data_IF_472746197331
#
_entry.id   IF_472746197331
#
_cell.length_a   1.000
_cell.length_b   1.000
_cell.length_c   1.000
_cell.angle_alpha   90.00
_cell.angle_beta   90.00
_cell.angle_gamma   90.00
#
_symmetry.space_group_name_H-M   'P 1'
#
loop_
_entity.id
_entity.type
_entity.pdbx_description
1 polymer ?
#
# COMPACT_ATOMS: atom_id res chain seq x y z
N UNK A 1 7.93 41.60 60.29
CA UNK A 1 9.20 40.50 60.33
C UNK A 1 8.60 39.57 59.52
N UNK A 2 8.79 39.60 58.26
CA UNK A 2 8.48 38.80 57.12
C UNK A 2 9.09 37.67 57.33
N UNK A 3 9.14 36.50 57.75
CA UNK A 3 10.03 35.52 57.07
C UNK A 3 9.33 34.70 55.48
N UNK A 4 10.81 34.32 54.78
CA UNK A 4 10.71 34.24 53.44
C UNK A 4 10.33 32.82 53.38
N UNK A 5 9.31 32.09 52.70
CA UNK A 5 8.69 30.99 52.03
C UNK A 5 9.77 30.14 51.57
N UNK A 6 10.18 28.99 52.51
CA UNK A 6 11.49 28.03 51.68
C UNK A 6 10.66 27.40 50.48
N UNK A 7 11.27 28.18 49.42
CA UNK A 7 11.02 26.99 47.88
C UNK A 7 11.35 25.13 48.68
N UNK A 8 10.37 24.22 48.54
CA UNK A 8 10.37 23.25 48.63
C UNK A 8 11.00 22.57 47.36
N UNK A 9 11.99 22.28 47.37
CA UNK A 9 12.97 20.95 46.60
C UNK A 9 11.61 20.48 45.99
N UNK A 10 11.14 19.79 44.80
CA UNK A 10 10.40 18.57 44.16
C UNK A 10 11.24 17.29 44.48
N UNK A 11 10.07 16.63 45.29
CA UNK A 11 10.80 15.27 45.77
C UNK A 11 11.04 14.31 44.55
N UNK A 12 12.00 13.68 45.28
CA UNK A 12 12.85 12.94 44.35
C UNK A 12 11.90 11.26 43.36
N UNK A 13 10.98 11.33 44.04
CA UNK A 13 9.86 10.91 43.56
C UNK A 13 9.03 11.37 42.55
N UNK A 14 8.27 12.60 42.62
CA UNK A 14 8.01 13.46 41.26
C UNK A 14 9.28 13.50 40.01
N UNK A 15 10.54 13.73 40.10
CA UNK A 15 11.17 13.62 39.49
C UNK A 15 11.16 12.03 38.61
N UNK A 16 11.25 11.00 39.09
CA UNK A 16 11.10 9.97 38.50
C UNK A 16 9.63 9.76 38.40
N UNK A 17 8.51 9.80 38.83
CA UNK A 17 7.21 9.61 37.83
C UNK A 17 7.32 10.74 36.84
N UNK A 18 8.07 11.48 37.05
CA UNK A 18 7.61 12.91 36.01
C UNK A 18 8.37 12.11 34.54
N UNK A 19 9.54 11.46 34.73
CA UNK A 19 10.54 10.98 33.44
C UNK A 19 10.10 9.65 32.72
N UNK A 20 9.12 8.77 33.84
CA UNK A 20 8.89 7.60 33.53
C UNK A 20 7.29 8.28 32.52
N UNK A 21 6.35 9.01 33.02
CA UNK A 21 5.66 9.14 32.53
C UNK A 21 5.66 9.66 31.00
N UNK A 22 6.79 10.88 30.73
CA UNK A 22 7.05 11.41 29.15
C UNK A 22 7.77 9.76 28.70
N UNK A 23 8.75 9.31 29.71
CA UNK A 23 9.35 8.61 28.55
C UNK A 23 8.26 7.14 27.92
N UNK A 24 7.05 7.25 28.41
CA UNK A 24 6.03 6.18 28.02
C UNK A 24 4.89 6.79 27.48
N UNK A 25 5.52 8.17 27.30
CA UNK A 25 4.26 8.62 26.44
C UNK A 25 4.33 8.15 24.81
N UNK A 26 3.28 7.59 23.98
CA UNK A 26 2.95 7.65 22.71
C UNK A 26 3.30 8.50 21.46
N UNK A 27 3.76 10.00 22.38
CA UNK A 27 3.87 10.89 21.40
C UNK A 27 5.44 11.67 21.38
N UNK A 28 6.35 12.05 20.96
CA UNK A 28 7.37 12.38 20.43
C UNK A 28 7.34 13.70 21.71
N UNK A 29 8.56 13.72 22.41
CA UNK A 29 8.83 15.20 23.67
C UNK A 29 10.31 15.20 22.98
N UNK A 30 10.22 17.02 22.85
CA UNK A 30 11.44 17.28 22.56
C UNK A 30 12.04 18.68 23.36
N UNK A 31 12.30 18.99 24.46
CA UNK A 31 12.18 20.31 24.73
C UNK A 31 13.83 20.65 25.12
N UNK A 32 13.81 22.18 24.75
CA UNK A 32 14.92 23.16 24.79
C UNK A 32 15.25 24.47 25.85
N UNK A 33 15.85 24.81 26.32
CA UNK A 33 16.63 25.25 27.03
C UNK A 33 16.51 26.87 25.92
N UNK A 34 16.56 28.14 26.55
CA UNK A 34 16.50 29.05 26.05
C UNK A 34 17.71 29.60 25.49
N UNK A 35 19.03 28.92 26.06
CA UNK A 35 20.14 29.05 25.13
C UNK A 35 20.72 27.97 24.04
N UNK A 36 19.10 27.26 23.95
CA UNK A 36 19.48 25.94 22.62
C UNK A 36 19.59 24.36 23.30
N UNK A 37 20.15 24.37 24.63
CA UNK A 37 20.33 22.84 24.97
C UNK A 37 19.49 22.16 25.18
N UNK A 38 19.69 21.05 24.39
CA UNK A 38 18.40 20.04 25.21
C UNK A 38 18.16 19.60 26.63
N UNK A 39 17.20 19.75 26.76
CA UNK A 39 16.63 19.85 28.07
C UNK A 39 15.81 17.78 28.58
N UNK A 40 15.21 17.74 27.51
CA UNK A 40 14.13 16.66 27.08
C UNK A 40 14.38 15.72 25.84
N UNK A 41 14.50 14.45 25.85
CA UNK A 41 13.70 14.20 24.64
C UNK A 41 13.46 12.83 25.39
N UNK A 42 12.45 12.48 24.29
CA UNK A 42 11.74 10.97 25.07
C UNK A 42 12.12 9.58 24.05
N UNK A 43 11.95 8.65 24.23
CA UNK A 43 12.15 7.29 23.13
C UNK A 43 11.48 7.68 21.68
N UNK A 44 9.88 7.80 21.78
CA UNK A 44 9.35 8.22 20.88
C UNK A 44 9.78 9.11 19.59
N UNK A 45 10.13 10.33 20.01
CA UNK A 45 11.15 11.99 19.64
C UNK A 45 12.58 10.64 19.18
N UNK A 46 13.37 9.92 19.75
CA UNK A 46 14.66 9.69 19.45
C UNK A 46 14.07 8.17 18.31
N UNK A 47 12.86 7.63 18.56
CA UNK A 47 12.23 6.91 17.12
C UNK A 47 12.29 7.76 15.94
N UNK A 48 11.51 8.48 16.31
CA UNK A 48 11.21 9.12 14.90
C UNK A 48 12.33 10.47 14.37
N UNK A 49 12.90 10.59 14.85
CA UNK A 49 14.13 11.19 14.69
C UNK A 49 15.55 10.57 14.16
N UNK A 50 15.08 9.35 14.02
CA UNK A 50 16.56 8.67 14.25
C UNK A 50 17.83 8.62 14.67
N UNK A 51 17.42 9.46 16.05
CA UNK A 51 18.50 9.85 17.11
C UNK A 51 18.83 8.94 18.00
N UNK A 52 20.46 9.09 18.64
CA UNK A 52 20.96 7.82 19.46
C UNK A 52 20.02 8.08 20.82
N UNK A 53 20.48 6.98 21.66
CA UNK A 53 19.57 6.94 23.60
C UNK A 53 19.46 8.39 24.13
N UNK A 54 17.98 9.12 24.22
CA UNK A 54 17.71 10.37 24.74
C UNK A 54 18.50 10.67 25.89
N UNK A 55 19.25 9.81 27.02
CA UNK A 55 19.91 10.16 28.07
C UNK A 55 21.17 11.21 27.53
N UNK A 56 22.07 10.32 26.53
CA UNK A 56 23.60 11.26 25.65
C UNK A 56 23.05 12.35 25.18
N UNK A 57 21.75 12.83 24.49
CA UNK A 57 21.27 14.37 24.21
C UNK A 57 21.13 15.27 24.72
N UNK A 58 21.12 14.86 26.02
CA UNK A 58 20.58 16.24 26.85
C UNK A 58 22.21 17.21 27.27
N UNK A 59 22.01 18.57 27.50
CA UNK A 59 22.94 19.08 27.19
C UNK A 59 23.58 19.47 26.21
N UNK A 60 23.12 19.16 25.31
CA UNK A 60 24.05 19.45 23.56
C UNK A 60 23.01 20.16 22.86
N UNK A 61 23.41 21.51 22.11
CA UNK A 61 23.38 21.89 21.39
C UNK A 61 21.68 21.24 20.77
N UNK A 62 20.46 21.66 20.17
CA UNK A 62 19.36 20.91 19.20
C UNK A 62 19.80 20.84 17.97
N UNK A 63 20.43 21.96 17.51
CA UNK A 63 20.84 22.25 16.33
C UNK A 63 21.50 21.08 15.80
N UNK A 64 22.85 21.09 16.65
CA UNK A 64 23.63 19.81 16.36
C UNK A 64 23.02 18.20 16.56
N UNK A 65 22.12 18.01 17.40
CA UNK A 65 20.97 16.72 17.53
C UNK A 65 20.32 16.58 16.42
N UNK A 66 19.89 17.48 16.26
CA UNK A 66 18.96 17.27 14.85
C UNK A 66 19.25 18.18 13.46
N UNK A 67 20.83 17.94 13.01
CA UNK A 67 21.16 18.22 11.66
C UNK A 67 20.44 17.61 10.51
N UNK A 68 20.16 16.37 10.60
CA UNK A 68 19.80 15.81 9.68
C UNK A 68 17.82 16.65 9.59
N UNK A 69 17.73 17.05 10.54
CA UNK A 69 16.45 17.24 10.59
C UNK A 69 15.92 19.59 10.78
N UNK A 70 16.55 19.87 9.49
CA UNK A 70 16.76 20.97 9.50
C UNK A 70 15.34 22.20 9.22
N UNK A 71 13.93 21.38 9.54
CA UNK A 71 12.80 22.23 9.37
C UNK A 71 12.46 22.42 10.53
N UNK A 72 12.81 21.07 11.24
CA UNK A 72 12.70 20.69 13.09
C UNK A 72 13.80 22.06 14.14
N UNK A 73 15.07 21.98 13.41
CA UNK A 73 15.59 22.98 13.94
C UNK A 73 15.31 24.34 13.60
N UNK A 74 14.67 24.77 12.32
CA UNK A 74 14.00 26.18 12.07
C UNK A 74 12.80 26.35 13.21
N UNK A 75 11.69 25.65 13.12
CA UNK A 75 10.82 25.33 14.58
C UNK A 75 11.09 25.62 15.78
N UNK A 76 12.35 25.45 16.47
CA UNK A 76 12.63 25.31 17.26
C UNK A 76 13.97 26.34 17.55
N UNK A 77 13.85 26.96 16.87
CA UNK A 77 15.08 28.10 16.66
C UNK A 77 14.33 29.36 16.78
N UNK A 78 12.66 29.37 16.10
CA UNK A 78 12.07 30.14 16.11
C UNK A 78 10.99 30.25 17.14
N UNK A 79 11.01 29.20 17.91
CA UNK A 79 10.16 29.26 19.03
C UNK A 79 10.24 30.63 20.20
N UNK A 80 11.24 31.32 20.27
CA UNK A 80 11.56 32.51 21.34
C UNK A 80 10.78 33.76 20.26
N UNK A 81 10.61 33.42 19.41
CA UNK A 81 10.40 34.97 18.68
C UNK A 81 9.15 35.14 17.71
N UNK A 82 8.81 33.99 17.69
CA UNK A 82 7.01 33.55 17.10
C UNK A 82 5.98 34.25 18.08
N UNK A 83 5.08 35.24 17.37
CA UNK A 83 3.84 35.99 17.89
C UNK A 83 3.09 34.99 18.24
N UNK A 84 2.69 33.79 17.34
CA UNK A 84 1.79 32.96 17.45
C UNK A 84 2.02 31.04 17.47
N UNK A 85 2.96 30.53 18.10
CA UNK A 85 3.40 29.27 18.08
C UNK A 85 2.63 28.68 17.23
N UNK A 86 2.92 27.60 16.46
CA UNK A 86 2.08 26.34 16.06
C UNK A 86 1.22 25.63 16.85
N UNK A 87 0.00 25.39 16.59
CA UNK A 87 -0.64 24.26 17.63
C UNK A 87 -1.46 23.49 16.24
N UNK A 88 -1.33 22.24 16.61
CA UNK A 88 -1.55 21.00 15.48
C UNK A 88 -1.11 21.15 14.09
N UNK A 89 -0.01 22.24 13.89
CA UNK A 89 0.59 21.89 12.36
C UNK A 89 1.36 20.53 11.94
N UNK A 90 0.93 20.82 10.41
CA UNK A 90 2.00 19.27 10.22
C UNK A 90 3.28 19.31 9.43
N UNK A 91 3.83 18.76 9.54
CA UNK A 91 5.26 18.77 8.73
C UNK A 91 5.69 17.24 8.22
N UNK A 92 6.43 17.09 6.66
CA UNK A 92 6.75 16.22 6.47
C UNK A 92 8.32 15.79 6.37
N UNK A 93 9.19 15.17 7.12
CA UNK A 93 10.24 15.11 7.55
C UNK A 93 10.93 15.04 6.10
N UNK A 94 11.95 15.59 5.59
CA UNK A 94 12.50 14.88 4.29
C UNK A 94 13.76 13.72 4.79
N UNK A 95 14.31 13.40 6.09
CA UNK A 95 14.84 12.57 6.14
C UNK A 95 14.59 11.19 6.45
N UNK A 96 13.40 11.20 6.83
CA UNK A 96 11.90 9.93 6.67
C UNK A 96 10.76 9.52 6.07
N UNK A 97 10.74 10.56 5.32
CA UNK A 97 9.68 10.61 4.80
C UNK A 97 8.21 10.90 5.37
N UNK A 98 8.22 10.75 7.06
CA UNK A 98 7.47 10.74 8.00
C UNK A 98 6.45 11.94 7.77
N UNK A 99 5.41 11.98 8.06
CA UNK A 99 4.14 13.05 8.74
C UNK A 99 4.42 13.28 9.94
N UNK A 100 4.87 14.33 10.48
CA UNK A 100 4.15 14.64 11.73
C UNK A 100 3.40 15.87 12.57
N UNK A 101 2.36 15.29 13.20
CA UNK A 101 1.41 16.28 13.42
C UNK A 101 2.13 17.08 15.05
N UNK A 102 2.27 18.31 15.07
CA UNK A 102 3.23 19.17 15.92
C UNK A 102 2.94 19.99 17.08
N UNK A 103 2.79 19.98 17.82
CA UNK A 103 2.62 21.62 18.43
C UNK A 103 3.79 22.02 19.46
N UNK A 104 4.18 23.31 19.50
CA UNK A 104 5.09 24.19 19.99
C UNK A 104 4.33 25.05 20.90
N UNK A 105 5.07 24.67 22.21
CA UNK A 105 5.08 25.77 23.24
C UNK A 105 6.24 26.22 24.31
N UNK A 106 5.81 27.40 24.45
CA UNK A 106 6.94 27.85 25.80
C UNK A 106 6.88 27.34 27.01
N UNK A 107 7.74 27.12 27.74
CA UNK A 107 8.28 26.89 29.17
C UNK A 107 8.73 28.07 29.45
N UNK A 108 7.81 28.51 30.61
CA UNK A 108 7.77 29.53 31.54
C UNK A 108 7.62 28.67 33.18
N UNK A 109 8.79 30.33 33.52
CA UNK A 109 9.20 30.03 35.36
C UNK A 109 7.91 30.53 36.14
N UNK A 110 7.62 30.40 37.30
CA UNK A 110 7.21 31.35 37.97
C UNK A 110 7.02 32.40 38.13
N UNK A 111 8.26 33.33 37.41
CA UNK A 111 7.78 35.16 36.87
C UNK A 111 7.57 35.15 35.74
N UNK A 112 6.87 33.63 34.89
CA UNK A 112 6.36 34.34 33.44
C UNK A 112 7.26 34.13 32.31
N UNK A 113 8.41 34.41 32.80
CA UNK A 113 9.91 34.06 31.98
C UNK A 113 10.00 33.08 31.09
N UNK A 114 9.96 33.50 29.43
CA UNK A 114 10.08 31.79 28.57
C UNK A 114 11.59 31.36 29.15
N UNK A 115 11.99 30.32 29.86
CA UNK A 115 12.59 28.99 30.17
C UNK A 115 13.46 28.36 29.00
N UNK A 116 12.31 28.13 28.10
CA UNK A 116 12.77 27.05 27.25
C UNK A 116 11.50 27.03 26.17
N UNK A 117 11.10 26.28 25.18
CA UNK A 117 10.31 25.35 24.37
C UNK A 117 10.56 24.01 24.79
N UNK A 118 8.87 23.90 24.22
CA UNK A 118 8.88 22.31 24.36
C UNK A 118 8.15 21.76 22.95
N UNK A 119 8.65 20.98 22.08
CA UNK A 119 7.90 20.31 20.88
C UNK A 119 7.04 18.70 21.27
N UNK A 120 6.23 19.13 21.13
CA UNK A 120 5.28 17.60 21.10
C UNK A 120 4.71 17.43 19.60
N UNK A 121 4.73 16.05 19.49
CA UNK A 121 4.55 15.47 18.21
C UNK A 121 4.05 13.88 17.86
N UNK A 122 3.34 13.89 17.12
CA UNK A 122 2.62 12.40 16.68
C UNK A 122 3.40 11.84 14.99
N UNK A 123 3.59 10.89 15.29
CA UNK A 123 3.49 10.03 14.03
C UNK A 123 1.69 10.36 13.23
N UNK A 124 1.81 10.94 12.03
CA UNK A 124 0.93 10.58 11.20
C UNK A 124 1.02 10.07 9.91
N UNK A 125 2.01 9.64 9.99
CA UNK A 125 2.39 8.84 8.22
C UNK A 125 1.44 7.64 7.88
N UNK A 126 0.70 6.89 8.58
CA UNK A 126 -0.30 6.12 8.74
C UNK A 126 -1.38 6.71 8.15
N UNK A 127 -1.95 7.45 9.23
CA UNK A 127 -3.15 8.30 9.14
C UNK A 127 -3.23 8.56 7.38
N UNK A 128 -2.54 9.85 7.32
CA UNK A 128 -2.36 10.43 5.81
C UNK A 128 -2.49 9.47 5.00
N UNK A 129 -1.68 8.23 4.84
CA UNK A 129 -1.77 7.29 4.03
C UNK A 129 -3.35 6.65 4.08
N UNK A 130 -3.85 6.18 5.15
CA UNK A 130 -5.17 5.57 5.02
C UNK A 130 -5.96 6.97 4.13
N UNK A 131 -6.23 7.86 4.66
CA UNK A 131 -6.72 9.38 4.27
C UNK A 131 -6.93 9.07 2.66
N UNK A 132 -5.14 9.58 2.22
CA UNK A 132 -5.45 9.49 0.74
C UNK A 132 -5.47 8.25 -0.31
N UNK A 133 -5.23 7.46 0.61
CA UNK A 133 -5.96 6.15 -0.09
C UNK A 133 -7.70 6.13 -0.41
N UNK A 134 -8.17 6.86 0.74
CA UNK A 134 -9.92 7.14 0.52
C UNK A 134 -9.97 7.78 -0.22
N UNK A 135 -9.64 9.06 -0.12
CA UNK A 135 -9.96 10.28 -1.64
C UNK A 135 -9.44 9.57 -2.81
N UNK A 136 -8.51 8.67 -2.97
CA UNK A 136 -8.34 8.30 -4.11
C UNK A 136 -9.56 7.04 -4.56
N UNK A 137 -10.12 6.47 -3.40
CA UNK A 137 -11.07 5.05 -3.27
C UNK A 137 -12.47 6.31 -3.51
N UNK A 138 -12.42 7.07 -3.53
CA UNK A 138 -13.53 8.40 -4.01
C UNK A 138 -13.72 8.52 -4.46
N UNK A 139 -12.79 9.16 -5.14
CA UNK A 139 -12.44 9.75 -6.31
C UNK A 139 -12.59 9.24 -7.92
N UNK A 140 -11.86 7.32 -7.18
CA UNK A 140 -12.13 6.73 -8.62
C UNK A 140 -13.86 6.03 -8.54
N UNK A 141 -14.34 5.81 -7.40
CA UNK A 141 -16.13 5.59 -7.33
C UNK A 141 -17.12 6.69 -8.13
N UNK A 142 -16.35 8.20 -7.81
CA UNK A 142 -17.05 8.91 -8.72
C UNK A 142 -17.05 8.75 -10.20
N UNK A 143 -15.55 8.74 -10.49
CA UNK A 143 -15.11 8.25 -12.21
C UNK A 143 -16.13 6.79 -12.64
N UNK A 144 -16.56 6.17 -11.39
CA UNK A 144 -16.39 4.58 -11.83
C UNK A 144 -18.24 4.72 -12.25
N UNK A 145 -19.19 5.53 -11.68
CA UNK A 145 -20.45 5.82 -12.23
C UNK A 145 -20.42 6.38 -13.82
N UNK A 146 -19.53 7.20 -14.10
CA UNK A 146 -19.54 8.31 -15.33
C UNK A 146 -19.08 7.26 -16.80
N UNK A 147 -17.80 6.32 -15.60
CA UNK A 147 -16.80 5.18 -16.73
C UNK A 147 -17.84 4.42 -17.53
N UNK A 148 -19.13 3.97 -16.43
CA UNK A 148 -19.38 2.64 -16.96
C UNK A 148 -20.51 3.51 -18.06
N UNK A 149 -21.36 4.22 -17.55
CA UNK A 149 -21.93 5.21 -19.25
C UNK A 149 -20.84 4.92 -20.20
N UNK A 150 -19.74 5.81 -20.15
CA UNK A 150 -18.91 5.91 -21.36
C UNK A 150 -18.55 4.97 -22.07
N UNK A 151 -18.30 3.83 -21.19
CA UNK A 151 -18.02 2.38 -21.65
C UNK A 151 -19.14 1.74 -22.16
N UNK A 152 -20.33 1.81 -21.81
CA UNK A 152 -21.88 1.25 -22.71
C UNK A 152 -21.62 2.41 -23.78
N UNK A 153 -21.60 3.49 -24.07
CA UNK A 153 -21.37 4.67 -25.23
C UNK A 153 -20.06 3.85 -26.07
N UNK A 154 -19.03 3.92 -25.87
CA UNK A 154 -17.58 3.07 -26.72
C UNK A 154 -17.64 1.69 -26.74
N UNK A 155 -18.34 1.06 -26.59
CA UNK A 155 -18.74 -0.50 -26.92
C UNK A 155 -19.63 -0.71 -27.73
N UNK A 156 -20.24 0.27 -28.11
CA UNK A 156 -21.51 0.30 -28.95
C UNK A 156 -20.74 0.90 -30.43
N UNK A 157 -19.99 1.67 -30.79
CA UNK A 157 -19.24 1.96 -31.72
C UNK A 157 -18.57 1.00 -32.64
N UNK A 158 -17.66 -0.07 -31.25
CA UNK A 158 -16.72 -0.61 -31.53
C UNK A 158 -17.21 -1.57 -31.81
N UNK A 159 -18.44 -2.56 -31.48
CA UNK A 159 -19.73 -3.67 -31.83
C UNK A 159 -19.65 -3.11 -33.10
N UNK A 160 -20.13 -2.13 -33.57
CA UNK A 160 -20.70 -1.67 -34.89
C UNK A 160 -19.03 -1.69 -35.78
N UNK A 161 -17.98 -1.65 -35.66
CA UNK A 161 -16.85 -1.14 -36.67
C UNK A 161 -16.98 -3.25 -36.76
N UNK A 162 -16.69 -3.96 -35.62
CA UNK A 162 -17.05 -5.16 -35.65
C UNK A 162 -17.47 -5.47 -36.91
N UNK A 163 -19.09 -5.58 -36.70
CA UNK A 163 -19.79 -5.95 -37.55
C UNK A 163 -19.59 -5.51 -39.53
N UNK A 164 -19.43 -4.12 -39.11
CA UNK A 164 -19.29 -3.99 -40.69
C UNK A 164 -17.73 -4.27 -41.15
N UNK A 165 -16.52 -4.57 -40.39
CA UNK A 165 -15.53 -4.98 -40.78
C UNK A 165 -16.05 -6.77 -40.97
N UNK A 166 -16.56 -7.17 -40.35
CA UNK A 166 -16.96 -8.89 -40.66
C UNK A 166 -18.21 -9.03 -41.85
N UNK A 167 -18.86 -8.07 -42.42
CA UNK A 167 -19.38 -7.90 -43.66
C UNK A 167 -18.52 -7.73 -44.83
N UNK A 168 -17.63 -6.80 -45.06
CA UNK A 168 -16.47 -6.57 -45.99
C UNK A 168 -16.49 -7.71 -45.95
N UNK A 169 -15.10 -8.67 -44.85
CA UNK A 169 -14.67 -10.02 -45.08
C UNK A 169 -15.48 -10.95 -45.75
N UNK A 170 -16.97 -10.87 -45.48
CA UNK A 170 -17.70 -11.42 -46.55
C UNK A 170 -17.68 -11.02 -47.68
N UNK A 171 -17.96 -10.20 -47.87
CA UNK A 171 -18.15 -9.46 -49.58
C UNK A 171 -16.40 -9.44 -50.34
N UNK A 172 -15.88 -9.56 -50.27
CA UNK A 172 -14.27 -9.82 -50.71
C UNK A 172 -13.55 -10.64 -50.40
N UNK A 173 -14.14 -12.19 -50.44
CA UNK A 173 -13.81 -13.39 -49.81
C UNK A 173 -12.05 -13.79 -50.49
N UNK A 174 -12.06 -13.23 -51.80
CA UNK A 174 -10.74 -13.45 -52.56
C UNK A 174 -9.28 -12.46 -52.71
N UNK A 175 -9.65 -11.47 -51.81
CA UNK A 175 -8.82 -10.30 -51.86
C UNK A 175 -7.74 -10.63 -50.40
N UNK A 176 -6.37 -10.96 -50.36
CA UNK A 176 -6.21 -11.10 -49.18
C UNK A 176 -5.66 -10.00 -48.76
N UNK A 177 -5.31 -8.93 -49.45
CA UNK A 177 -5.19 -7.53 -48.68
C UNK A 177 -6.81 -7.05 -47.97
N UNK A 178 -7.43 -7.40 -48.90
CA UNK A 178 -8.88 -6.86 -47.68
C UNK A 178 -8.74 -7.84 -46.39
N UNK A 179 -8.64 -9.04 -46.83
CA UNK A 179 -9.09 -9.77 -45.50
C UNK A 179 -7.74 -9.43 -44.39
N UNK A 180 -6.56 -9.40 -44.43
CA UNK A 180 -5.20 -8.43 -44.22
C UNK A 180 -5.67 -7.64 -43.03
N UNK A 181 -6.39 -6.57 -44.34
CA UNK A 181 -6.85 -5.46 -43.32
C UNK A 181 -7.70 -5.48 -42.35
N UNK A 182 -9.23 -6.23 -42.73
CA UNK A 182 -10.11 -6.13 -42.19
C UNK A 182 -9.95 -7.07 -40.70
N UNK A 183 -9.02 -7.91 -40.75
CA UNK A 183 -8.34 -8.98 -39.30
C UNK A 183 -7.83 -8.13 -39.12
N UNK A 184 -7.03 -6.98 -38.98
CA UNK A 184 -6.37 -5.66 -38.43
C UNK A 184 -7.21 -4.98 -37.47
N UNK A 185 -8.35 -4.52 -38.32
CA UNK A 185 -9.42 -3.69 -37.69
C UNK A 185 -10.31 -4.43 -36.86
N UNK A 186 -10.60 -5.65 -37.05
CA UNK A 186 -11.44 -7.05 -35.80
C UNK A 186 -10.44 -6.51 -34.78
N UNK A 187 -9.13 -6.92 -34.87
CA UNK A 187 -8.24 -7.26 -33.45
C UNK A 187 -8.24 -6.21 -32.75
N UNK A 188 -8.34 -4.85 -33.56
CA UNK A 188 -8.07 -3.67 -32.83
C UNK A 188 -9.65 -2.82 -32.48
N UNK A 189 -10.76 -3.82 -32.66
CA UNK A 189 -11.63 -3.21 -32.57
C UNK A 189 -11.91 -4.00 -30.89
N UNK A 190 -11.52 -5.01 -30.95
CA UNK A 190 -11.36 -6.45 -30.09
C UNK A 190 -10.20 -5.73 -28.86
N UNK A 191 -9.42 -5.64 -28.78
CA UNK A 191 -8.62 -4.31 -28.16
C UNK A 191 -9.33 -3.51 -27.21
N UNK A 192 -9.04 -2.59 -28.02
CA UNK A 192 -10.29 -1.23 -27.51
C UNK A 192 -11.02 -1.84 -26.14
N UNK A 193 -11.96 -2.90 -26.91
CA UNK A 193 -13.07 -3.19 -26.24
C UNK A 193 -12.71 -3.86 -24.71
N UNK A 194 -11.24 -4.69 -25.34
CA UNK A 194 -10.76 -5.27 -23.72
C UNK A 194 -10.32 -3.66 -22.59
N UNK A 195 -9.79 -3.30 -23.34
CA UNK A 195 -9.21 -1.99 -22.33
C UNK A 195 -10.38 -0.87 -21.78
N UNK A 196 -11.40 -1.07 -22.17
CA UNK A 196 -12.52 -0.28 -21.53
C UNK A 196 -13.18 -1.44 -20.78
N UNK A 197 -13.15 -2.48 -21.02
CA UNK A 197 -13.60 -3.61 -20.01
C UNK A 197 -12.54 -3.41 -18.53
N UNK A 198 -11.38 -3.11 -19.15
CA UNK A 198 -9.90 -3.57 -18.05
C UNK A 198 -10.30 -2.34 -17.25
N UNK A 199 -10.42 -0.82 -17.69
CA UNK A 199 -10.67 0.36 -16.77
C UNK A 199 -12.13 0.44 -16.25
N UNK A 200 -13.08 -0.52 -16.64
CA UNK A 200 -14.32 -0.26 -16.04
C UNK A 200 -14.26 -1.11 -14.83
N UNK A 201 -13.49 -2.22 -14.94
CA UNK A 201 -13.24 -3.15 -13.63
C UNK A 201 -12.66 -2.79 -12.51
N UNK A 202 -11.29 -1.98 -12.75
CA UNK A 202 -10.33 -1.09 -12.50
C UNK A 202 -11.30 0.20 -11.39
N UNK A 203 -12.04 0.81 -12.13
CA UNK A 203 -12.94 2.04 -11.33
C UNK A 203 -13.90 1.58 -10.55
N UNK A 204 -14.66 0.66 -10.79
CA UNK A 204 -16.02 -0.10 -10.13
C UNK A 204 -15.63 -0.29 -8.80
N UNK A 205 -16.39 -0.40 -7.74
CA UNK A 205 -15.89 -0.48 -6.41
C UNK A 205 -16.25 -2.03 -6.03
N UNK A 206 -14.81 -2.79 -6.00
CA UNK A 206 -14.98 -4.56 -5.72
C UNK A 206 -16.13 -4.43 -4.77
N UNK A 207 -17.53 -5.70 -4.65
CA UNK A 207 -18.37 -5.86 -3.82
C UNK A 207 -17.76 -7.63 -4.06
N UNK A 208 -17.20 -8.05 -2.79
CA UNK A 208 -17.22 -9.40 -2.27
C UNK A 208 -18.73 -9.76 -2.16
N UNK A 209 -18.79 -11.14 -2.99
CA UNK A 209 -19.36 -12.07 -2.48
C UNK A 209 -18.81 -13.29 -1.87
N UNK A 210 -18.54 -12.99 -0.61
CA UNK A 210 -17.52 -13.90 0.31
C UNK A 210 -18.83 -14.92 0.42
N UNK A 211 -17.70 -16.24 -0.35
CA UNK A 211 -18.57 -18.04 0.28
C UNK A 211 -17.39 -18.29 1.33
N UNK A 212 -17.43 -19.69 1.33
CA UNK A 212 -16.40 -20.86 1.55
C UNK A 212 -15.58 -21.07 0.40
N UNK A 213 -14.94 -20.63 -0.08
CA UNK A 213 -14.16 -21.07 -1.52
C UNK A 213 -12.92 -21.81 -1.31
N UNK A 214 -12.97 -22.93 -2.09
CA UNK A 214 -11.90 -23.71 -2.39
C UNK A 214 -10.55 -22.84 -3.53
N UNK A 215 -9.33 -22.81 -2.51
CA UNK A 215 -8.38 -22.39 -3.01
C UNK A 215 -8.14 -23.47 -4.50
N UNK A 216 -7.83 -24.48 -4.25
CA UNK A 216 -7.67 -25.12 -5.07
C UNK A 216 -8.49 -25.27 -6.64
N UNK A 217 -10.08 -25.06 -6.52
CA UNK A 217 -10.74 -24.28 -7.57
C UNK A 217 -10.67 -23.55 -8.33
N UNK A 218 -10.19 -22.29 -7.37
CA UNK A 218 -10.03 -20.90 -8.26
C UNK A 218 -8.27 -20.95 -9.00
N UNK A 219 -7.78 -21.69 -7.99
CA UNK A 219 -6.22 -21.59 -8.86
C UNK A 219 -6.26 -22.63 -10.62
N UNK A 220 -7.29 -23.73 -10.05
CA UNK A 220 -6.97 -24.46 -11.29
C UNK A 220 -8.49 -23.87 -12.63
N UNK A 221 -9.25 -22.75 -12.20
CA UNK A 221 -9.94 -22.03 -12.82
C UNK A 221 -9.32 -20.70 -13.65
N UNK A 222 -8.54 -20.24 -12.70
CA UNK A 222 -7.13 -19.19 -13.25
C UNK A 222 -6.81 -20.16 -14.13
N UNK A 223 -5.86 -20.75 -14.23
CA UNK A 223 -5.35 -21.41 -15.63
C UNK A 223 -6.14 -21.83 -16.56
N UNK A 224 -7.52 -22.35 -16.09
CA UNK A 224 -8.37 -22.44 -17.58
C UNK A 224 -8.34 -21.37 -18.03
N UNK A 225 -8.97 -20.00 -17.01
CA UNK A 225 -9.00 -19.24 -17.68
C UNK A 225 -7.65 -17.79 -18.37
N UNK A 226 -6.63 -18.66 -18.02
CA UNK A 226 -5.12 -17.89 -18.53
C UNK A 226 -4.70 -18.54 -20.05
N UNK A 227 -5.34 -19.72 -19.79
CA UNK A 227 -4.82 -20.55 -21.40
C UNK A 227 -5.83 -20.17 -22.63
N UNK A 228 -6.99 -19.56 -22.03
CA UNK A 228 -7.65 -19.36 -23.15
C UNK A 228 -7.51 -17.56 -22.99
N UNK A 229 -6.39 -16.92 -22.34
CA UNK A 229 -6.45 -15.70 -23.16
C UNK A 229 -5.00 -15.16 -23.27
N UNK A 230 -3.77 -16.03 -22.83
CA UNK A 230 -2.71 -15.79 -23.97
C UNK A 230 -2.29 -17.27 -23.87
N UNK A 231 -1.16 -16.96 -24.69
CA UNK A 231 -0.35 -18.28 -25.37
C UNK A 231 0.16 -18.87 -24.70
N UNK A 232 0.30 -20.02 -24.16
CA UNK A 232 1.13 -21.08 -23.36
C UNK A 232 2.10 -21.58 -23.93
N UNK A 233 2.01 -21.71 -25.13
CA UNK A 233 3.10 -22.74 -25.81
C UNK A 233 3.24 -24.05 -25.09
N UNK A 234 4.47 -24.14 -25.09
CA UNK A 234 5.57 -25.05 -24.16
C UNK A 234 5.59 -24.86 -22.90
N UNK A 235 5.24 -23.92 -22.16
CA UNK A 235 4.87 -23.59 -20.75
C UNK A 235 4.84 -24.50 -19.83
N UNK A 236 5.17 -25.19 -18.54
CA UNK A 236 5.27 -26.04 -17.78
C UNK A 236 4.57 -25.14 -16.40
N UNK A 237 3.22 -25.80 -15.86
CA UNK A 237 2.35 -25.01 -14.77
C UNK A 237 2.17 -26.43 -13.78
N UNK A 238 3.41 -26.05 -12.66
CA UNK A 238 3.32 -27.34 -11.52
C UNK A 238 2.53 -26.31 -10.65
N UNK A 239 1.41 -26.87 -10.06
CA UNK A 239 1.00 -26.62 -8.70
C UNK A 239 0.89 -27.55 -7.21
N UNK A 240 1.75 -27.07 -6.73
CA UNK A 240 1.74 -27.60 -5.48
C UNK A 240 1.30 -27.06 -4.24
N UNK A 241 -0.15 -28.24 -3.97
CA UNK A 241 -1.14 -27.59 -2.87
C UNK A 241 -1.21 -28.31 -1.50
N UNK A 242 -0.81 -27.50 -0.40
CA UNK A 242 -0.97 -29.04 0.44
C UNK A 242 -2.17 -29.63 1.11
N UNK A 243 -2.49 -30.82 1.29
CA UNK A 243 -3.72 -31.50 1.55
C UNK A 243 -3.58 -31.53 2.93
N UNK A 244 -4.64 -31.58 3.85
CA UNK A 244 -5.59 -30.69 3.42
C UNK A 244 -5.09 -28.89 3.23
N UNK A 245 -5.61 -28.14 2.50
CA UNK A 245 -6.09 -26.83 2.58
C UNK A 245 -7.61 -26.37 3.48
N UNK A 246 -7.20 -25.68 3.99
CA UNK A 246 -9.13 -25.15 4.76
C UNK A 246 -9.63 -24.22 3.26
N UNK A 247 -10.49 -24.24 3.64
CA UNK A 247 -11.95 -23.56 2.69
C UNK A 247 -11.38 -21.70 3.68
N UNK A 248 -11.37 -20.94 2.43
CA UNK A 248 -11.36 -19.61 2.60
C UNK A 248 -12.51 -18.95 2.54
N UNK A 249 -13.04 -18.20 3.57
CA UNK A 249 -13.93 -17.00 3.37
C UNK A 249 -13.78 -15.70 2.14
N UNK A 250 -14.21 -15.97 1.04
CA UNK A 250 -13.55 -15.09 -0.22
C UNK A 250 -14.52 -15.25 -1.03
N UNK A 251 -14.46 -14.40 -2.27
CA UNK A 251 -15.40 -14.43 -3.37
C UNK A 251 -13.66 -15.08 -4.72
N UNK A 252 -14.62 -16.72 -5.16
CA UNK A 252 -14.04 -17.21 -5.79
C UNK A 252 -14.29 -16.65 -6.91
N UNK A 253 -14.80 -16.06 -7.72
CA UNK A 253 -14.82 -15.49 -8.90
C UNK A 253 -13.54 -14.56 -9.16
N UNK A 254 -13.45 -13.35 -7.66
CA UNK A 254 -12.70 -12.65 -7.65
C UNK A 254 -10.92 -12.88 -8.06
N UNK A 255 -11.31 -14.28 -6.62
CA UNK A 255 -9.64 -14.74 -6.88
C UNK A 255 -9.15 -15.55 -7.78
N UNK A 256 -10.64 -16.14 -8.75
CA UNK A 256 -9.42 -16.68 -9.80
C UNK A 256 -9.29 -15.26 -11.11
N UNK A 257 -9.74 -14.18 -10.81
CA UNK A 257 -9.38 -13.19 -11.64
C UNK A 257 -8.01 -12.51 -11.33
N UNK A 258 -7.71 -12.59 -9.99
CA UNK A 258 -6.25 -12.43 -9.25
C UNK A 258 -5.09 -13.46 -10.05
N UNK A 259 -5.82 -14.85 -9.63
CA UNK A 259 -4.26 -15.73 -10.78
C UNK A 259 -4.03 -15.67 -11.70
N UNK A 260 -5.52 -16.18 -12.23
CA UNK A 260 -5.59 -15.34 -13.66
C UNK A 260 -4.52 -14.35 -14.41
N UNK A 261 -4.74 -13.55 -14.09
CA UNK A 261 -3.57 -12.15 -13.88
C UNK A 261 -2.36 -12.31 -14.14
N UNK A 262 -1.83 -13.16 -12.86
CA UNK A 262 -0.57 -13.24 -12.48
C UNK A 262 -0.09 -14.35 -13.55
N UNK A 263 -0.82 -15.44 -13.94
CA UNK A 263 -0.74 -16.24 -14.88
C UNK A 263 -0.29 -15.97 -16.57
N UNK A 264 -1.51 -14.90 -16.24
CA UNK A 264 -0.88 -14.31 -18.01
C UNK A 264 -0.21 -13.28 -17.89
N UNK A 265 0.53 -12.58 -17.24
CA UNK A 265 1.67 -11.86 -16.55
C UNK A 265 3.06 -12.57 -16.84
N UNK A 266 3.30 -13.77 -16.41
CA UNK A 266 3.87 -14.95 -16.70
C UNK A 266 4.07 -15.28 -18.10
N UNK A 267 3.44 -16.00 -18.40
CA UNK A 267 2.90 -16.42 -19.84
C UNK A 267 3.39 -15.46 -21.00
N UNK A 268 3.04 -14.15 -20.73
CA UNK A 268 3.52 -13.10 -21.53
C UNK A 268 5.09 -12.56 -21.63
N UNK A 269 5.70 -12.95 -20.14
CA UNK A 269 7.22 -12.65 -19.81
C UNK A 269 7.97 -14.14 -20.28
N UNK A 270 7.06 -15.50 -20.25
CA UNK A 270 7.83 -16.56 -20.64
C UNK A 270 8.01 -16.74 -22.23
N UNK A 271 7.45 -16.03 -23.26
CA UNK A 271 7.37 -15.78 -24.76
C UNK A 271 7.27 -17.44 -25.25
N UNK A 272 6.46 -17.97 -24.29
CA UNK A 272 6.05 -19.87 -24.53
C UNK A 272 6.72 -20.68 -23.90
N UNK A 273 8.07 -20.22 -23.47
CA UNK A 273 8.59 -21.34 -23.23
C UNK A 273 9.24 -21.09 -21.44
N UNK A 274 9.18 -22.12 -20.69
CA UNK A 274 9.43 -21.76 -19.09
C UNK A 274 8.48 -22.69 -18.32
N UNK A 275 8.88 -22.34 -17.28
CA UNK A 275 7.93 -23.26 -15.83
C UNK A 275 7.68 -22.04 -14.88
N UNK A 276 6.58 -22.10 -14.83
CA UNK A 276 5.65 -21.61 -13.70
C UNK A 276 5.30 -22.27 -12.47
N UNK A 277 5.51 -22.09 -11.28
CA UNK A 277 5.33 -22.68 -9.97
C UNK A 277 4.59 -22.37 -9.40
N UNK A 278 3.21 -22.85 -8.51
CA UNK A 278 2.45 -22.38 -8.23
C UNK A 278 2.02 -23.22 -6.44
N UNK A 279 2.45 -22.69 -5.38
CA UNK A 279 2.20 -23.23 -4.68
C UNK A 279 1.50 -22.50 -3.18
N UNK A 280 1.40 -22.89 -2.35
CA UNK A 280 0.18 -22.87 -1.17
C UNK A 280 0.74 -23.39 0.14
N UNK A 281 0.54 -22.04 0.90
CA UNK A 281 1.40 -22.37 2.47
C UNK A 281 0.19 -22.20 3.67
N UNK A 282 -0.22 -22.87 4.75
CA UNK A 282 -0.80 -22.26 5.67
C UNK A 282 -0.02 -21.47 6.75
N UNK A 283 0.18 -20.36 6.65
CA UNK A 283 0.44 -19.77 7.59
C UNK A 283 -0.04 -19.42 8.88
N UNK A 284 0.43 -20.47 10.34
CA UNK A 284 -0.10 -19.73 11.74
C UNK A 284 0.89 -18.18 12.06
N UNK A 285 0.13 -16.80 12.21
CA UNK A 285 0.73 -16.17 13.18
C UNK A 285 1.12 -16.89 14.55
N UNK A 286 2.14 -16.22 15.26
CA UNK A 286 2.84 -17.13 15.95
C UNK A 286 1.98 -16.66 17.37
N UNK A 287 1.28 -18.34 18.34
CA UNK A 287 1.44 -17.97 19.70
C UNK A 287 -0.22 -17.81 19.58
N UNK A 288 -0.88 -18.86 19.96
CA UNK A 288 -1.82 -18.28 21.28
C UNK A 288 -1.71 -17.67 22.43
N UNK A 289 -2.64 -16.57 22.50
CA UNK A 289 -2.21 -15.45 23.11
C UNK A 289 -1.16 -13.79 22.85
N UNK A 290 -0.90 -14.10 21.83
CA UNK A 290 -0.28 -12.81 21.34
C UNK A 290 -0.90 -12.41 20.80
N UNK A 291 -1.36 -10.85 21.29
CA UNK A 291 -2.00 -9.49 20.67
C UNK A 291 -0.41 -8.79 19.48
N UNK A 292 -0.72 -8.63 18.34
CA UNK A 292 -0.17 -8.06 17.25
C UNK A 292 0.11 -6.58 18.14
N UNK A 293 1.31 -6.00 17.41
CA UNK A 293 1.23 -4.32 18.04
C UNK A 293 0.37 -3.45 18.19
N UNK A 294 -0.93 -3.72 17.12
CA UNK A 294 -2.13 -2.97 16.79
C UNK A 294 -3.18 -3.58 17.74
N UNK A 295 -2.78 -4.48 18.13
CA UNK A 295 -4.06 -4.96 19.31
C UNK A 295 -5.03 -6.00 18.44
N UNK A 296 -5.27 -6.68 17.32
CA UNK A 296 -5.69 -7.35 16.80
C UNK A 296 -4.87 -8.96 17.25
N UNK A 297 -5.91 -10.01 16.74
CA UNK A 297 -6.02 -11.61 17.29
C UNK A 297 -5.00 -11.79 16.02
N UNK A 298 -4.39 -12.51 16.20
CA UNK A 298 -3.49 -13.68 14.74
C UNK A 298 -4.79 -14.25 14.46
N UNK A 299 -4.89 -14.02 12.94
CA UNK A 299 -5.39 -14.85 11.95
C UNK A 299 -4.60 -15.71 10.93
N UNK A 300 -4.78 -16.67 10.73
CA UNK A 300 -4.59 -18.03 9.90
C UNK A 300 -4.38 -17.08 8.62
N UNK A 301 -3.83 -17.44 8.16
CA UNK A 301 -3.34 -16.42 6.78
C UNK A 301 -3.10 -18.23 5.56
N UNK A 302 -3.59 -17.91 4.36
CA UNK A 302 -3.05 -19.04 3.60
C UNK A 302 -2.09 -17.80 2.29
N UNK A 303 -1.35 -18.67 2.04
CA UNK A 303 -0.10 -17.57 1.41
C UNK A 303 0.26 -18.33 0.04
N UNK A 304 -0.16 -18.00 -0.88
CA UNK A 304 -0.04 -18.49 -2.28
C UNK A 304 0.95 -17.25 -3.31
N UNK A 305 2.55 -18.70 -3.63
CA UNK A 305 3.42 -18.02 -4.42
C UNK A 305 3.35 -18.60 -6.02
N UNK A 306 3.25 -17.44 -6.69
CA UNK A 306 3.47 -17.68 -8.19
C UNK A 306 4.38 -17.24 -8.87
N UNK A 307 5.46 -17.92 -9.08
CA UNK A 307 6.81 -17.99 -10.11
C UNK A 307 6.66 -18.34 -11.03
N UNK A 308 7.20 -17.63 -12.02
CA UNK A 308 8.07 -17.70 -13.01
C UNK A 308 9.69 -17.66 -13.24
N UNK A 309 10.78 -18.62 -14.23
CA UNK A 309 11.38 -18.33 -14.54
C UNK A 309 11.87 -17.84 -15.50
N UNK A 310 11.17 -16.92 -15.86
CA UNK A 310 11.22 -15.76 -16.76
C UNK A 310 12.55 -14.72 -17.00
N UNK A 311 12.20 -13.66 -17.51
CA UNK A 311 13.57 -12.47 -17.50
C UNK A 311 13.60 -12.07 -16.15
N UNK A 312 12.46 -11.60 -15.11
CA UNK A 312 12.45 -11.26 -14.26
C UNK A 312 12.28 -9.39 -14.76
N UNK A 313 12.52 -8.74 -13.80
CA UNK A 313 12.07 -7.16 -13.80
C UNK A 313 13.90 -6.25 -13.26
N UNK A 314 13.68 -4.98 -13.95
CA UNK A 314 14.55 -3.99 -13.27
C UNK A 314 13.57 -3.46 -12.16
N UNK A 315 14.74 -2.78 -11.34
CA UNK A 315 14.39 -1.99 -9.93
C UNK A 315 13.52 -1.08 -10.28
N UNK A 316 13.94 -0.34 -11.42
CA UNK A 316 13.32 1.02 -11.25
C UNK A 316 11.54 0.30 -11.91
N UNK A 317 11.30 -0.41 -12.91
CA UNK A 317 10.38 -1.29 -13.03
C UNK A 317 9.73 -2.19 -12.45
N UNK A 318 10.05 -2.48 -11.18
CA UNK A 318 9.85 -3.19 -10.06
C UNK A 318 8.75 -2.54 -9.00
N UNK A 319 9.22 -1.09 -8.68
CA UNK A 319 9.02 -0.28 -8.01
C UNK A 319 7.40 0.06 -8.72
N UNK A 320 6.98 0.06 -9.68
CA UNK A 320 6.33 0.79 -10.65
C UNK A 320 5.08 -0.13 -11.30
N UNK A 321 5.19 -1.69 -11.20
CA UNK A 321 4.20 -2.39 -11.77
C UNK A 321 2.47 -2.60 -11.17
N UNK A 322 2.55 -2.06 -10.25
CA UNK A 322 1.28 -1.77 -9.11
C UNK A 322 1.05 -0.46 -9.35
N UNK A 323 1.38 0.47 -10.00
CA UNK A 323 0.75 1.37 -10.48
C UNK A 323 -0.05 1.72 -11.84
N UNK A 324 -1.17 2.12 -11.68
CA UNK A 324 -2.08 2.13 -12.86
C UNK A 324 -2.17 2.50 -13.89
N UNK A 325 -1.83 2.03 -15.12
CA UNK A 325 -1.28 2.71 -16.43
C UNK A 325 0.09 2.04 -16.65
N UNK A 326 0.70 1.90 -15.53
CA UNK A 326 2.05 1.35 -16.00
C UNK A 326 1.72 0.10 -17.04
N UNK A 327 2.87 0.31 -17.67
CA UNK A 327 3.25 -1.24 -18.27
C UNK A 327 4.70 -0.70 -19.51
N UNK A 328 5.43 -2.06 -19.54
CA UNK A 328 6.61 -2.47 -20.66
C UNK A 328 5.72 -2.80 -21.61
N UNK A 329 4.77 -3.37 -21.77
CA UNK A 329 4.44 -4.11 -23.27
C UNK A 329 3.76 -3.11 -24.30
N UNK A 330 3.96 -3.04 -25.50
CA UNK A 330 3.01 -2.47 -26.27
C UNK A 330 1.65 -2.84 -26.20
N UNK A 331 1.21 -3.82 -26.39
CA UNK A 331 -0.46 -3.52 -25.78
C UNK A 331 -0.95 -4.03 -24.74
N UNK A 332 -0.58 -3.67 -23.39
CA UNK A 332 -0.82 -3.62 -22.25
C UNK A 332 -1.34 -3.13 -21.68
N UNK A 333 -2.89 -2.79 -21.05
CA UNK A 333 -3.42 -1.22 -20.71
C UNK A 333 -2.67 -1.07 -19.19
N UNK A 334 -1.70 -1.76 -18.65
CA UNK A 334 -0.94 -1.74 -17.14
C UNK A 334 -1.83 -1.54 -16.30
N UNK A 335 -3.17 -2.27 -16.74
CA UNK A 335 -4.39 -2.05 -14.92
C UNK A 335 -4.34 -3.45 -14.52
N UNK A 336 -3.57 -4.85 -14.99
CA UNK A 336 -4.00 -5.76 -14.57
C UNK A 336 -3.17 -6.23 -13.15
N UNK A 337 -2.31 -5.78 -13.04
CA UNK A 337 -1.91 -5.88 -11.28
C UNK A 337 -2.27 -4.84 -10.56
N UNK A 338 -2.54 -3.83 -11.20
CA UNK A 338 -3.45 -2.70 -10.17
C UNK A 338 -5.01 -3.21 -9.67
N UNK A 339 -5.64 -4.15 -10.36
CA UNK A 339 -6.76 -4.73 -10.63
C UNK A 339 -6.60 -6.43 -9.61
N UNK A 340 -5.52 -7.08 -9.55
CA UNK A 340 -5.06 -7.75 -8.42
C UNK A 340 -4.91 -6.95 -7.00
N UNK A 341 -3.99 -6.19 -7.09
CA UNK A 341 -3.73 -5.38 -5.93
C UNK A 341 -5.27 -5.29 -5.10
N UNK A 342 -6.11 -4.23 -6.03
CA UNK A 342 -7.29 -4.17 -5.52
C UNK A 342 -8.48 -5.49 -5.21
N UNK A 343 -8.27 -6.10 -5.78
CA UNK A 343 -9.18 -7.31 -5.27
C UNK A 343 -8.28 -7.86 -4.01
N UNK A 344 -7.01 -7.91 -3.40
CA UNK A 344 -6.24 -8.77 -2.73
C UNK A 344 -6.54 -8.07 -1.41
N UNK A 345 -6.76 -6.65 -1.46
CA UNK A 345 -6.94 -5.65 -0.81
C UNK A 345 -8.36 -5.29 -0.29
N UNK A 346 -9.68 -5.85 -1.08
CA UNK A 346 -10.71 -5.82 -0.60
C UNK A 346 -10.92 -7.51 0.27
N UNK A 347 -10.11 -8.53 0.34
CA UNK A 347 -10.39 -9.82 1.22
C UNK A 347 -9.13 -9.18 2.19
N UNK A 348 -9.04 -8.33 2.64
CA UNK A 348 -8.09 -7.98 3.30
C UNK A 348 -6.60 -8.97 3.18
N UNK A 349 -6.37 -9.09 2.59
CA UNK A 349 -5.13 -9.35 2.02
C UNK A 349 -3.77 -9.01 1.86
N UNK A 350 -2.90 -9.58 1.29
CA UNK A 350 -1.63 -8.53 0.75
C UNK A 350 -0.84 -9.49 -0.38
N UNK A 351 -0.25 -8.40 -1.25
CA UNK A 351 0.64 -8.97 -2.16
C UNK A 351 1.56 -8.26 -2.38
N UNK A 352 2.95 -9.20 -2.22
CA UNK A 352 4.44 -8.53 -2.24
C UNK A 352 4.72 -9.11 -3.61
N UNK A 353 5.98 -8.31 -4.44
CA UNK A 353 6.73 -9.15 -5.48
C UNK A 353 8.30 -9.36 -5.22
N UNK A 354 8.13 -10.43 -5.63
CA UNK A 354 10.11 -10.54 -5.40
C UNK A 354 10.48 -10.78 -6.80
N UNK A 355 11.74 -10.11 -7.55
CA UNK A 355 11.94 -10.60 -8.80
C UNK A 355 13.42 -9.95 -8.90
N UNK A 356 14.72 -10.65 -9.46
CA UNK A 356 15.43 -10.48 -10.12
C UNK A 356 15.78 -10.31 -11.29
N UNK A 357 16.87 -9.13 -12.13
CA UNK A 357 16.77 -9.48 -13.30
C UNK A 357 17.53 -10.98 -14.01
N UNK A 358 16.91 -11.58 -14.93
CA UNK A 358 17.40 -12.65 -15.29
C UNK A 358 17.00 -14.01 -14.74
N UNK A 359 15.72 -14.06 -13.71
CA UNK A 359 15.87 -14.93 -12.97
C UNK A 359 14.58 -15.30 -11.98
N UNK A 360 13.89 -14.58 -13.05
CA UNK A 360 11.88 -14.44 -13.25
C UNK A 360 11.59 -13.79 -12.16
N UNK A 361 10.36 -13.97 -11.99
CA UNK A 361 9.22 -13.13 -10.78
C UNK A 361 8.75 -13.99 -9.87
N UNK A 362 8.72 -13.28 -8.89
CA UNK A 362 7.02 -14.54 -7.96
C UNK A 362 6.72 -13.40 -6.93
N UNK A 363 5.30 -13.72 -7.22
CA UNK A 363 4.20 -12.69 -6.57
C UNK A 363 3.81 -13.85 -5.59
N UNK A 364 4.02 -13.16 -4.52
CA UNK A 364 3.62 -13.77 -2.69
C UNK A 364 1.58 -12.91 -2.61
N UNK A 365 0.61 -14.11 -2.83
CA UNK A 365 -0.33 -13.21 -2.60
C UNK A 365 -0.72 -14.37 -0.70
N UNK A 366 -1.31 -13.22 0.36
CA UNK A 366 -1.20 -13.52 1.75
C UNK A 366 -3.12 -13.25 1.62
N UNK A 367 -3.74 -14.07 2.19
CA UNK A 367 -5.08 -13.89 2.50
C UNK A 367 -5.46 -14.43 3.92
N UNK A 368 -6.69 -14.07 4.71
CA UNK A 368 -6.87 -14.71 5.94
C UNK A 368 -8.02 -15.71 5.44
N UNK A 369 -7.60 -16.62 6.52
CA UNK A 369 -8.79 -18.10 6.44
C UNK A 369 -10.08 -17.06 6.53
N UNK A 370 -10.49 -16.81 7.44
CA UNK A 370 -11.37 -16.31 7.89
C UNK A 370 -11.34 -14.45 7.29
N UNK A 371 -12.14 -13.58 6.70
CA UNK A 371 -12.14 -12.21 6.80
C UNK A 371 -12.68 -11.82 8.43
N UNK A 372 -12.06 -10.57 8.58
CA UNK A 372 -12.78 -10.26 9.76
C UNK A 372 -14.45 -9.49 9.57
N UNK A 373 -15.14 -10.10 10.25
CA UNK A 373 -16.62 -9.65 10.42
C UNK A 373 -16.15 -8.34 10.67
N UNK A 374 -16.65 -7.42 9.30
CA UNK A 374 -17.07 -5.94 9.67
C UNK A 374 -18.61 -6.05 9.95
N UNK A 375 -18.69 -5.28 11.42
CA UNK A 375 -19.83 -5.52 11.97
C UNK A 375 -20.64 -4.76 10.90
N UNK A 376 -22.10 -5.46 11.10
CA UNK A 376 -23.08 -4.72 10.11
C UNK A 376 -23.89 -3.74 11.04
N UNK A 377 -23.28 -2.64 10.70
CA UNK A 377 -24.54 -1.70 11.42
C UNK A 377 -25.08 -0.84 10.50
N UNK A 378 -26.34 -1.83 10.94
CA UNK A 378 -27.85 -1.23 10.66
C UNK A 378 -28.21 -0.09 10.86
#
# INVERSE_FOLDING_TARGET
>A
MHMPKRATKPSRLTDVFFRHMVGNMRNGVLAIAHDGAVVLVNDEACRLFALPAGPSLVGKPFADVLQDHPDIVRVLGGAFEMATLPNRAELRLKSTDAVIGYTLSLVRDESGTAVGAALFFKDLTHVEQIEERERLRDRLAAVGEMAAVMAHEIKNPLAAIEVVAGLLRRKAPQNDDVQALVKDIISEAKMANAIVQEVLAFVRPVRLQVDRTSLAEALASAVVLADGKATRGSILVDTLLPDPLPPLGADQYQLTQVFANLLINAYEALEGRGRIAISATLARTAGEGALLPDGHQPVDTVVVDVSDDGPGMKPEVAEKIFNPFFTTKAQGSGLGLAIVRKIVDAHEGRIDMSTTDGRGTRFRVTLPVEPHKHGSHH
#
